data_IF_982750358557
#
_entry.id   IF_982750358557
#
_cell.length_a   1.000
_cell.length_b   1.000
_cell.length_c   1.000
_cell.angle_alpha   90.00
_cell.angle_beta   90.00
_cell.angle_gamma   90.00
#
_symmetry.space_group_name_H-M   'P 1'
#
loop_
_entity.id
_entity.type
_entity.pdbx_description
1 polymer ?
#
# COMPACT_ATOMS: atom_id res chain seq x y z
N UNK A 1 -60.70 45.87 30.13
CA UNK A 1 -60.22 45.64 30.82
C UNK A 1 -59.16 44.79 29.51
N UNK A 2 -58.18 45.69 28.56
CA UNK A 2 -57.45 44.60 27.72
C UNK A 2 -55.98 44.39 28.11
N UNK A 3 -55.90 43.17 28.24
CA UNK A 3 -54.48 42.36 28.72
C UNK A 3 -53.54 42.07 27.92
N UNK A 4 -52.59 42.59 27.83
CA UNK A 4 -51.32 42.79 26.75
C UNK A 4 -50.76 41.85 26.85
N UNK A 5 -50.21 41.43 25.99
CA UNK A 5 -49.30 39.81 25.53
C UNK A 5 -47.98 40.12 25.22
N UNK A 6 -47.43 40.14 26.10
CA UNK A 6 -45.96 40.68 26.09
C UNK A 6 -45.60 39.22 25.16
N UNK A 7 -44.89 39.24 23.79
CA UNK A 7 -43.71 38.25 23.49
C UNK A 7 -42.38 38.39 23.66
N UNK A 8 -41.96 37.21 24.23
CA UNK A 8 -40.40 37.54 24.62
C UNK A 8 -39.86 36.95 23.10
N UNK A 9 -39.15 36.93 23.05
CA UNK A 9 -38.07 36.55 22.00
C UNK A 9 -36.86 35.72 21.91
N UNK A 10 -37.08 34.57 21.46
CA UNK A 10 -36.46 33.37 21.83
C UNK A 10 -34.63 33.43 21.25
N UNK A 11 -33.94 33.54 22.36
CA UNK A 11 -32.75 33.77 21.23
C UNK A 11 -31.87 32.50 21.46
N UNK A 12 -31.89 32.12 19.87
CA UNK A 12 -31.18 31.07 19.73
C UNK A 12 -29.74 31.30 19.72
N UNK A 13 -29.15 30.39 20.56
CA UNK A 13 -27.68 30.36 20.65
C UNK A 13 -27.33 29.16 19.51
N UNK A 14 -26.69 29.80 18.34
CA UNK A 14 -25.89 28.96 17.17
C UNK A 14 -24.64 28.63 18.11
N UNK A 15 -24.49 27.56 18.42
CA UNK A 15 -23.54 26.36 18.86
C UNK A 15 -22.31 26.39 17.23
N UNK A 16 -21.55 27.36 17.16
CA UNK A 16 -20.69 27.18 16.42
C UNK A 16 -19.85 25.85 16.67
N UNK A 17 -19.22 25.06 15.61
CA UNK A 17 -18.61 23.85 16.05
C UNK A 17 -17.32 24.13 16.72
N UNK A 18 -16.95 24.23 17.18
CA UNK A 18 -15.07 24.37 18.19
C UNK A 18 -14.79 23.27 17.18
N UNK A 19 -13.85 23.70 16.31
CA UNK A 19 -12.71 23.54 15.56
C UNK A 19 -11.80 22.88 16.63
N UNK A 20 -11.71 21.67 16.42
CA UNK A 20 -10.52 21.17 17.27
C UNK A 20 -9.23 21.19 16.85
N UNK A 21 -8.49 21.39 17.65
CA UNK A 21 -7.04 22.14 17.77
C UNK A 21 -6.10 21.11 16.63
N UNK A 22 -5.63 21.18 15.75
CA UNK A 22 -4.64 20.78 14.62
C UNK A 22 -3.98 19.95 15.96
N UNK A 23 -3.51 18.88 15.97
CA UNK A 23 -2.36 18.13 16.57
C UNK A 23 -1.02 18.86 16.20
N UNK A 24 -0.38 19.39 16.99
CA UNK A 24 0.80 19.89 16.57
C UNK A 24 2.06 18.99 17.20
N UNK A 25 2.27 18.32 15.79
CA UNK A 25 3.60 17.18 15.76
C UNK A 25 3.83 17.18 14.29
N UNK A 26 5.49 16.60 14.75
CA UNK A 26 5.88 16.55 13.54
C UNK A 26 6.51 14.88 13.72
N UNK A 27 6.91 14.15 12.46
CA UNK A 27 7.97 13.21 12.85
C UNK A 27 8.79 13.47 11.44
N UNK A 28 10.07 12.22 11.60
CA UNK A 28 10.86 12.40 10.50
C UNK A 28 10.70 11.07 9.96
N UNK A 29 11.52 11.11 8.77
CA UNK A 29 11.61 10.17 7.89
C UNK A 29 13.03 9.54 7.51
N UNK A 30 13.30 8.20 7.72
CA UNK A 30 12.23 7.41 8.12
C UNK A 30 11.62 6.58 9.32
N UNK A 31 11.18 6.34 9.40
CA UNK A 31 9.95 5.77 10.53
C UNK A 31 11.00 4.98 11.60
N UNK A 32 11.37 4.14 10.28
CA UNK A 32 12.01 2.58 11.15
C UNK A 32 13.45 2.90 10.88
N UNK A 33 14.17 2.01 10.79
CA UNK A 33 15.87 1.69 10.54
C UNK A 33 15.85 0.49 9.26
N UNK A 34 14.81 -0.20 9.46
CA UNK A 34 14.26 -1.32 8.75
C UNK A 34 12.69 -1.49 8.34
N UNK A 35 12.44 -2.06 7.36
CA UNK A 35 10.90 -1.91 6.61
C UNK A 35 10.67 -2.30 5.17
N UNK A 36 11.44 -3.03 4.94
CA UNK A 36 11.17 -3.21 2.90
C UNK A 36 9.57 -3.59 2.96
N UNK A 37 9.01 -3.48 2.01
CA UNK A 37 7.73 -3.34 1.34
C UNK A 37 6.76 -3.01 1.97
N UNK A 38 6.43 -1.71 2.97
CA UNK A 38 5.75 -1.51 3.56
C UNK A 38 4.37 -1.10 3.67
N UNK A 39 3.85 -1.57 4.25
CA UNK A 39 1.85 -1.16 4.78
C UNK A 39 1.35 -0.62 5.58
N UNK A 40 0.19 0.21 5.55
CA UNK A 40 -0.53 0.95 6.32
C UNK A 40 -1.84 0.71 6.20
N UNK A 41 -2.24 -0.47 7.15
CA UNK A 41 -3.78 0.18 7.16
C UNK A 41 -4.64 0.95 8.11
N UNK A 42 -5.61 1.49 8.48
CA UNK A 42 -5.97 2.14 9.42
C UNK A 42 -7.68 1.26 9.58
N UNK A 43 -7.64 1.90 10.99
CA UNK A 43 -9.30 1.47 11.40
C UNK A 43 -10.21 2.80 12.62
N UNK A 44 -10.47 3.44 12.68
CA UNK A 44 -10.70 4.54 13.56
C UNK A 44 -9.39 5.37 13.62
N UNK A 45 -8.86 5.82 14.74
CA UNK A 45 -7.60 6.13 14.75
C UNK A 45 -5.91 5.40 14.79
N UNK A 46 -6.05 3.94 14.85
CA UNK A 46 -5.42 3.33 15.11
C UNK A 46 -5.07 2.87 13.71
N UNK A 47 -3.86 2.91 13.36
CA UNK A 47 -2.57 2.51 12.66
C UNK A 47 -1.97 1.32 12.83
N UNK A 48 -2.04 0.16 11.42
CA UNK A 48 -1.64 -1.37 11.50
C UNK A 48 -0.25 -0.73 10.31
N UNK A 49 0.54 -1.22 10.63
CA UNK A 49 2.21 -1.25 9.98
C UNK A 49 2.82 -2.39 9.94
N UNK A 50 2.88 -2.86 8.98
CA UNK A 50 3.85 -4.21 8.39
C UNK A 50 4.91 -4.04 7.26
N UNK A 51 5.80 -4.95 7.39
CA UNK A 51 6.69 -4.87 6.71
C UNK A 51 7.23 -6.75 6.62
N UNK A 52 7.66 -6.65 5.29
CA UNK A 52 8.86 -7.55 4.82
C UNK A 52 9.75 -8.21 6.48
N UNK A 53 9.78 -9.24 7.17
CA UNK A 53 10.64 -9.89 7.41
C UNK A 53 11.62 -11.42 6.93
N UNK A 54 10.58 -11.97 6.04
CA UNK A 54 11.36 -13.04 5.45
C UNK A 54 10.75 -14.50 6.23
N UNK A 55 10.54 -14.00 7.23
CA UNK A 55 10.54 -15.58 7.96
C UNK A 55 8.90 -15.46 9.00
N UNK A 56 8.69 -13.98 8.97
CA UNK A 56 6.90 -14.05 10.09
C UNK A 56 5.92 -13.40 9.24
N UNK A 57 4.95 -12.69 9.65
CA UNK A 57 4.08 -12.35 9.44
C UNK A 57 4.17 -11.39 11.09
N UNK A 58 4.26 -9.82 11.14
CA UNK A 58 4.25 -8.64 12.43
C UNK A 58 3.36 -7.89 11.71
N UNK A 59 2.86 -7.18 13.07
CA UNK A 59 1.80 -5.72 12.99
C UNK A 59 2.76 -5.14 13.95
N UNK A 60 2.89 -3.77 13.66
CA UNK A 60 2.90 -2.60 14.96
C UNK A 60 1.82 -2.17 14.80
N UNK A 61 1.00 -1.60 15.94
CA UNK A 61 0.09 -0.69 16.03
C UNK A 61 -0.06 0.70 16.68
N UNK A 62 -0.28 1.53 16.34
CA UNK A 62 0.23 3.10 17.08
C UNK A 62 -1.29 3.90 17.06
N UNK A 63 -1.44 5.15 17.05
CA UNK A 63 -2.31 6.13 16.77
C UNK A 63 -1.53 7.00 16.59
N UNK A 64 0.12 7.17 16.90
CA UNK A 64 0.96 8.26 16.10
C UNK A 64 1.98 7.25 14.99
N UNK A 65 1.79 7.53 13.64
CA UNK A 65 2.61 7.26 13.23
C UNK A 65 4.72 8.37 13.55
N UNK A 66 4.49 9.09 14.02
CA UNK A 66 6.02 9.71 14.50
C UNK A 66 6.22 8.71 15.79
N UNK A 67 5.43 7.50 15.94
CA UNK A 67 5.88 7.02 17.41
C UNK A 67 5.99 5.08 17.22
N UNK A 68 5.99 5.08 15.50
CA UNK A 68 5.92 3.81 15.07
C UNK A 68 7.01 2.66 15.20
N UNK A 69 8.10 3.83 15.70
CA UNK A 69 9.33 3.00 16.17
C UNK A 69 9.57 2.66 17.78
N UNK A 70 8.68 2.94 18.71
CA UNK A 70 8.39 2.40 20.05
C UNK A 70 6.91 1.61 20.02
N UNK A 71 6.80 1.22 19.11
CA UNK A 71 5.14 0.07 18.96
C UNK A 71 6.27 -0.85 19.21
N UNK A 72 5.19 -2.03 19.67
CA UNK A 72 5.75 -3.17 19.88
C UNK A 72 5.68 -3.69 18.31
N UNK A 73 5.93 -4.77 17.69
CA UNK A 73 6.44 -5.57 16.27
C UNK A 73 6.23 -6.83 17.14
N UNK A 74 4.55 -7.02 16.91
CA UNK A 74 3.95 -8.32 17.30
C UNK A 74 3.50 -9.38 15.98
N UNK A 75 4.32 -10.38 16.70
CA UNK A 75 4.22 -11.48 15.47
C UNK A 75 2.80 -11.83 15.63
N UNK A 76 2.26 -12.31 14.30
CA UNK A 76 0.55 -12.57 14.36
C UNK A 76 0.58 -13.95 13.37
N UNK A 77 2.04 -14.16 12.44
CA UNK A 77 2.07 -15.41 11.74
C UNK A 77 3.06 -15.75 11.56
N UNK A 78 3.48 -17.64 11.62
CA UNK A 78 5.13 -17.77 11.54
C UNK A 78 4.84 -18.61 10.82
N UNK A 79 5.09 -19.20 9.37
CA UNK A 79 5.23 -19.80 7.95
C UNK A 79 5.59 -21.54 9.03
N UNK A 80 4.94 -22.36 8.34
CA UNK A 80 5.25 -23.87 8.36
C UNK A 80 6.54 -24.32 8.29
N UNK A 81 7.10 -24.99 9.23
CA UNK A 81 8.19 -25.71 8.80
C UNK A 81 8.25 -26.12 7.55
N UNK A 82 7.52 -27.05 6.54
CA UNK A 82 7.45 -27.47 5.06
C UNK A 82 6.34 -26.90 4.29
N UNK A 83 6.08 -26.85 3.79
CA UNK A 83 4.69 -26.38 2.62
C UNK A 83 4.85 -25.90 1.81
N UNK A 84 4.15 -25.04 0.84
CA UNK A 84 4.12 -23.92 -0.15
C UNK A 84 4.31 -22.98 0.50
N UNK A 85 3.93 -21.92 1.53
CA UNK A 85 4.28 -21.02 2.24
C UNK A 85 5.69 -20.79 3.52
N UNK A 86 6.46 -22.31 3.25
CA UNK A 86 7.31 -22.12 4.07
C UNK A 86 8.73 -21.05 4.19
N UNK A 87 9.14 -20.42 3.44
CA UNK A 87 9.42 -19.33 2.93
C UNK A 87 9.48 -18.17 2.01
N UNK A 88 10.28 -17.50 2.14
CA UNK A 88 10.29 -16.21 1.62
C UNK A 88 9.23 -15.38 1.69
N UNK A 89 8.83 -15.01 2.85
CA UNK A 89 7.42 -14.54 3.24
C UNK A 89 7.87 -12.81 3.41
N UNK A 90 7.46 -12.46 2.29
CA UNK A 90 7.70 -10.42 1.72
C UNK A 90 6.54 -9.95 1.36
N UNK A 91 6.19 -8.89 1.32
CA UNK A 91 5.32 -8.03 1.17
C UNK A 91 3.90 -8.00 1.53
N UNK A 92 3.63 -8.27 2.67
CA UNK A 92 2.50 -8.31 3.48
C UNK A 92 1.85 -7.13 3.69
N UNK A 93 0.48 -7.33 3.02
CA UNK A 93 -0.56 -6.33 3.13
C UNK A 93 -1.76 -6.67 3.90
N UNK A 94 -2.10 -5.66 5.12
CA UNK A 94 -3.12 -6.05 6.23
C UNK A 94 -4.49 -5.17 5.12
N UNK A 95 -5.67 -6.17 4.85
CA UNK A 95 -7.30 -4.98 4.73
C UNK A 95 -8.03 -5.87 5.18
N UNK A 96 -9.05 -4.66 5.88
CA UNK A 96 -10.36 -4.80 6.46
C UNK A 96 -11.28 -5.01 5.18
N UNK A 97 -11.90 -6.44 5.18
CA UNK A 97 -12.45 -6.59 4.35
C UNK A 97 -14.31 -7.03 4.93
N UNK A 98 -15.08 -6.21 4.94
CA UNK A 98 -16.38 -6.31 5.62
C UNK A 98 -15.61 -6.25 7.40
N UNK A 99 -16.44 -7.83 7.48
CA UNK A 99 -15.83 -7.43 9.44
C UNK A 99 -14.80 -7.97 9.72
N UNK A 100 -13.60 -8.67 8.50
CA UNK A 100 -12.58 -9.59 8.73
C UNK A 100 -11.27 -8.80 8.55
N UNK A 101 -10.42 -9.34 8.36
CA UNK A 101 -9.18 -8.62 8.26
C UNK A 101 -8.36 -9.67 7.34
N UNK A 102 -7.24 -9.36 6.25
CA UNK A 102 -6.96 -10.05 5.45
C UNK A 102 -5.78 -9.95 5.95
N UNK A 103 -4.44 -10.64 5.37
CA UNK A 103 -3.05 -10.68 4.83
C UNK A 103 -2.93 -11.43 3.41
N UNK A 104 -2.54 -10.05 2.60
CA UNK A 104 -2.05 -11.18 1.46
C UNK A 104 -0.51 -10.77 1.31
N UNK A 105 0.18 -11.94 1.08
CA UNK A 105 1.73 -11.97 1.34
C UNK A 105 2.36 -12.88 0.04
N UNK A 106 3.70 -12.66 -0.40
CA UNK A 106 4.21 -13.56 -1.08
C UNK A 106 5.37 -14.89 -0.22
N UNK A 107 5.08 -15.65 -0.52
CA UNK A 107 5.62 -16.64 -0.18
C UNK A 107 6.22 -17.99 -1.46
N UNK A 108 7.24 -18.96 -0.85
CA UNK A 108 7.83 -20.12 -1.45
C UNK A 108 7.62 -21.48 -0.82
N UNK A 109 7.93 -22.12 -0.89
CA UNK A 109 7.95 -23.62 -0.54
C UNK A 109 9.56 -24.04 -0.11
N UNK A 110 9.66 -24.90 0.77
CA UNK A 110 10.74 -25.15 2.00
C UNK A 110 11.60 -25.57 0.75
N UNK A 111 11.69 -26.26 -0.39
CA UNK A 111 12.14 -26.97 -1.03
C UNK A 111 12.74 -25.66 -2.44
N UNK A 112 12.17 -25.25 -2.62
CA UNK A 112 12.44 -24.58 -3.96
C UNK A 112 12.07 -22.54 -3.45
N UNK A 113 13.22 -22.04 -3.24
CA UNK A 113 12.87 -20.68 -3.29
C UNK A 113 13.12 -20.17 -4.66
N UNK A 114 13.03 -20.04 -5.74
CA UNK A 114 12.77 -19.69 -6.94
C UNK A 114 11.56 -18.78 -7.35
N UNK A 115 11.75 -18.39 -8.53
CA UNK A 115 10.45 -17.01 -9.11
C UNK A 115 9.41 -18.12 -9.46
N UNK A 116 9.47 -19.56 -9.64
CA UNK A 116 8.85 -20.33 -10.73
C UNK A 116 7.95 -20.80 -9.50
N UNK A 117 8.12 -21.09 -8.17
CA UNK A 117 7.66 -21.44 -7.24
C UNK A 117 6.93 -20.31 -6.06
N UNK A 118 7.06 -18.97 -6.46
CA UNK A 118 6.67 -17.82 -5.57
C UNK A 118 4.87 -17.68 -5.97
N UNK A 119 4.04 -17.68 -4.93
CA UNK A 119 3.03 -16.89 -4.99
C UNK A 119 2.70 -16.42 -3.67
N UNK A 120 0.98 -15.93 -3.92
CA UNK A 120 0.72 -15.34 -3.17
C UNK A 120 -0.82 -15.98 -2.35
N UNK A 121 -0.33 -15.13 -0.98
CA UNK A 121 -0.89 -16.54 -0.05
C UNK A 121 -1.84 -15.79 0.27
N UNK A 122 -3.22 -15.72 1.42
CA UNK A 122 -4.13 -15.38 1.68
C UNK A 122 -4.39 -15.57 3.16
N UNK A 123 -4.46 -15.14 4.28
CA UNK A 123 -4.78 -14.84 5.82
C UNK A 123 -6.16 -14.36 6.16
N UNK A 124 -6.90 -14.90 6.76
CA UNK A 124 -7.89 -14.38 7.56
C UNK A 124 -7.80 -13.79 8.66
N UNK A 125 -8.07 -13.01 9.77
CA UNK A 125 -8.53 -12.91 11.08
C UNK A 125 -10.28 -12.18 11.47
N UNK A 126 -11.06 -12.68 12.21
CA UNK A 126 -12.49 -11.95 12.82
C UNK A 126 -12.41 -11.29 13.65
N UNK A 127 -11.10 -11.38 14.63
CA UNK A 127 -11.10 -10.16 15.26
C UNK A 127 -11.22 -9.00 15.21
N UNK A 128 -11.88 -7.77 15.59
CA UNK A 128 -11.62 -6.24 15.63
C UNK A 128 -10.13 -5.66 15.62
N UNK A 129 -9.31 -5.94 16.33
CA UNK A 129 -7.59 -6.33 16.17
C UNK A 129 -6.86 -7.06 15.76
N UNK A 130 -6.23 -6.66 14.29
CA UNK A 130 -5.88 -8.22 13.79
C UNK A 130 -4.46 -8.32 14.52
N UNK A 131 -3.95 -7.73 15.42
CA UNK A 131 -3.09 -8.34 16.27
C UNK A 131 -3.69 -9.46 17.45
N UNK A 132 -4.69 -9.74 17.40
CA UNK A 132 -5.52 -10.21 18.26
C UNK A 132 -5.86 -11.35 17.83
N UNK A 133 -6.34 -12.92 18.20
CA UNK A 133 -7.12 -13.61 17.84
C UNK A 133 -6.13 -14.63 16.81
N UNK A 134 -7.04 -15.52 16.08
CA UNK A 134 -6.18 -16.71 14.94
C UNK A 134 -6.49 -16.03 13.71
N UNK A 135 -5.16 -16.44 13.04
CA UNK A 135 -5.13 -16.58 11.27
C UNK A 135 -5.44 -17.75 10.75
N UNK A 136 -6.79 -17.67 10.20
CA UNK A 136 -6.98 -18.88 9.07
C UNK A 136 -6.43 -18.92 7.77
N UNK A 137 -5.75 -20.24 7.77
CA UNK A 137 -4.78 -19.65 6.04
C UNK A 137 -5.79 -20.62 4.90
N UNK A 138 -5.81 -20.07 4.24
CA UNK A 138 -6.67 -19.93 2.67
C UNK A 138 -5.81 -20.65 2.21
N UNK A 139 -4.83 -20.59 2.01
CA UNK A 139 -3.27 -21.04 0.99
C UNK A 139 -3.17 -20.04 -0.07
N UNK A 140 -2.52 -20.47 -1.09
CA UNK A 140 -2.24 -19.63 -2.29
C UNK A 140 -3.15 -19.12 -3.13
N UNK A 141 -3.05 -18.38 -3.90
CA UNK A 141 -4.25 -17.91 -4.79
C UNK A 141 -4.03 -18.87 -6.63
N UNK A 142 -5.04 -19.10 -6.99
CA UNK A 142 -5.16 -19.77 -8.27
C UNK A 142 -4.93 -18.74 -9.40
N UNK A 143 -3.25 -18.25 -9.38
CA UNK A 143 -3.17 -17.77 -10.62
C UNK A 143 -2.84 -18.10 -11.82
N UNK A 144 -2.87 -17.49 -12.91
CA UNK A 144 -2.12 -18.49 -13.87
C UNK A 144 -0.72 -18.77 -13.90
N UNK A 145 -0.14 -17.69 -13.80
CA UNK A 145 1.38 -17.81 -13.45
C UNK A 145 1.84 -17.51 -11.83
N UNK A 146 3.30 -18.19 -11.79
CA UNK A 146 4.00 -17.54 -10.68
C UNK A 146 4.23 -16.38 -10.54
N UNK A 147 4.21 -15.71 -9.17
CA UNK A 147 4.57 -14.31 -9.03
C UNK A 147 4.63 -13.91 -7.52
N UNK A 148 4.49 -12.59 -7.69
CA UNK A 148 4.68 -11.45 -6.06
C UNK A 148 3.44 -10.29 -6.35
N UNK A 149 3.66 -9.74 -5.00
CA UNK A 149 3.21 -8.39 -4.24
C UNK A 149 1.73 -8.40 -4.84
N UNK A 150 1.13 -9.12 -3.81
CA UNK A 150 -0.52 -9.28 -4.63
C UNK A 150 -0.92 -7.88 -3.62
N UNK A 151 -2.48 -7.36 -4.30
CA UNK A 151 -2.92 -6.67 -3.64
C UNK A 151 -4.54 -6.45 -3.85
N UNK A 152 -5.30 -6.30 -3.54
CA UNK A 152 -6.88 -6.40 -3.50
C UNK A 152 -7.70 -5.26 -3.85
N UNK A 153 -8.47 -4.47 -4.47
CA UNK A 153 -9.00 -3.47 -4.33
C UNK A 153 -10.83 -3.77 -5.06
N UNK A 154 -11.61 -3.04 -4.28
CA UNK A 154 -13.19 -3.08 -5.29
C UNK A 154 -13.29 -1.62 -5.31
N UNK A 155 -13.78 -1.76 -7.12
CA UNK A 155 -14.82 -0.37 -7.34
C UNK A 155 -16.64 -1.08 -7.57
N UNK A 156 -17.05 -0.28 -6.79
CA UNK A 156 -18.66 -0.37 -6.56
C UNK A 156 -18.72 -1.70 -5.75
N UNK A 157 -19.15 -3.07 -6.11
CA UNK A 157 -19.48 -3.93 -5.51
C UNK A 157 -18.90 -4.90 -6.11
N UNK A 158 -17.63 -4.19 -6.79
CA UNK A 158 -16.67 -6.04 -7.60
C UNK A 158 -15.74 -5.74 -6.95
N UNK A 159 -14.98 -7.19 -6.58
CA UNK A 159 -13.58 -6.87 -6.18
C UNK A 159 -12.84 -7.51 -7.43
N UNK A 160 -11.23 -6.80 -7.31
CA UNK A 160 -10.17 -7.19 -7.76
C UNK A 160 -9.03 -7.46 -7.36
N UNK A 161 -8.19 -8.51 -8.09
CA UNK A 161 -6.61 -8.66 -7.36
C UNK A 161 -5.96 -8.28 -8.50
N UNK A 162 -4.97 -7.57 -8.03
CA UNK A 162 -3.85 -7.70 -9.05
C UNK A 162 -2.27 -7.85 -8.41
N UNK A 163 -1.03 -8.21 -9.41
CA UNK A 163 -0.28 -8.58 -8.57
C UNK A 163 1.06 -8.74 -9.75
N UNK A 164 2.04 -9.10 -9.69
CA UNK A 164 3.57 -8.93 -10.63
C UNK A 164 3.86 -10.67 -10.91
N UNK A 165 3.13 -11.26 -11.82
CA UNK A 165 3.11 -12.47 -12.31
C UNK A 165 4.85 -12.12 -13.06
N UNK A 166 5.58 -13.56 -13.23
CA UNK A 166 6.52 -13.98 -14.33
C UNK A 166 6.29 -14.39 -15.61
N UNK A 167 5.87 -13.72 -16.28
CA UNK A 167 5.84 -13.84 -17.63
C UNK A 167 6.75 -13.81 -19.13
N UNK A 168 7.65 -15.15 -19.03
CA UNK A 168 9.05 -15.20 -19.85
C UNK A 168 9.94 -14.62 -18.73
N UNK A 169 11.00 -13.67 -19.58
CA UNK A 169 11.82 -13.17 -18.91
C UNK A 169 11.86 -11.95 -17.78
N UNK A 170 10.27 -11.48 -17.99
CA UNK A 170 9.49 -10.02 -17.44
C UNK A 170 8.91 -10.86 -16.02
N UNK A 171 9.05 -9.51 -15.02
CA UNK A 171 7.74 -9.36 -14.08
C UNK A 171 6.88 -8.27 -14.94
N UNK A 172 5.51 -8.54 -15.13
CA UNK A 172 4.96 -7.67 -15.58
C UNK A 172 3.19 -7.53 -14.28
N UNK A 173 2.76 -6.45 -14.63
CA UNK A 173 1.17 -6.27 -13.96
C UNK A 173 0.17 -7.40 -14.55
N UNK A 174 -1.04 -8.02 -13.49
CA UNK A 174 -1.83 -8.73 -13.98
C UNK A 174 -3.22 -8.61 -13.16
N UNK A 175 -3.72 -8.02 -13.69
CA UNK A 175 -5.91 -8.17 -13.24
C UNK A 175 -6.45 -9.79 -13.02
N UNK A 176 -7.09 -9.55 -12.22
CA UNK A 176 -8.22 -10.68 -12.20
C UNK A 176 -9.35 -10.15 -11.28
N UNK A 177 -11.02 -10.67 -11.85
CA UNK A 177 -12.11 -10.59 -10.99
C UNK A 177 -11.90 -11.25 -9.51
N UNK A 178 -12.10 -10.99 -8.31
CA UNK A 178 -12.42 -12.05 -7.35
C UNK A 178 -13.62 -12.58 -6.94
N UNK A 179 -14.08 -13.89 -6.51
CA UNK A 179 -15.54 -13.82 -5.97
C UNK A 179 -15.34 -13.07 -4.52
N UNK A 180 -15.00 -13.76 -3.77
CA UNK A 180 -14.34 -13.60 -2.36
C UNK A 180 -12.67 -13.44 -2.10
N UNK A 181 -12.53 -13.04 -1.01
CA UNK A 181 -10.96 -12.50 -0.93
C UNK A 181 -10.30 -13.64 -0.92
N UNK A 182 -10.11 -14.96 -1.25
CA UNK A 182 -9.31 -15.83 -1.26
C UNK A 182 -10.01 -16.40 -2.43
N UNK A 183 -10.33 -16.39 -3.27
CA UNK A 183 -10.86 -16.88 -4.42
C UNK A 183 -10.99 -15.96 -6.17
N UNK A 184 -10.06 -16.53 -6.89
CA UNK A 184 -10.13 -15.75 -7.80
C UNK A 184 -11.21 -16.02 -8.94
N UNK A 185 -12.12 -15.17 -9.99
CA UNK A 185 -12.36 -15.67 -10.52
C UNK A 185 -12.58 -15.13 -12.50
N UNK A 186 -13.04 -15.91 -12.97
CA UNK A 186 -12.37 -15.25 -14.69
C UNK A 186 -10.88 -15.28 -15.03
N UNK A 187 -10.48 -14.97 -16.35
CA UNK A 187 -9.72 -15.27 -16.61
C UNK A 187 -8.53 -13.80 -16.00
N UNK A 188 -7.77 -14.39 -16.14
CA UNK A 188 -6.48 -13.42 -16.13
C UNK A 188 -6.10 -11.95 -17.30
N UNK A 189 -5.89 -10.78 -17.05
CA UNK A 189 -5.30 -9.90 -17.67
C UNK A 189 -4.06 -8.97 -17.31
N UNK A 190 -3.01 -9.11 -18.72
CA UNK A 190 -1.82 -8.69 -18.43
C UNK A 190 -2.36 -6.64 -18.84
N UNK A 191 -2.22 -6.26 -18.34
CA UNK A 191 -2.73 -4.40 -18.18
C UNK A 191 -1.39 -3.61 -17.83
N UNK A 192 -0.25 -4.23 -17.82
CA UNK A 192 0.83 -3.24 -18.00
C UNK A 192 2.59 -4.36 -18.08
N UNK A 193 3.42 -4.23 -18.99
CA UNK A 193 4.26 -4.84 -19.25
C UNK A 193 5.52 -3.56 -18.94
N UNK A 194 6.62 -3.90 -18.47
CA UNK A 194 8.07 -3.17 -18.37
C UNK A 194 8.76 -2.77 -19.83
N UNK A 195 8.17 -1.39 -20.55
CA UNK A 195 8.05 -1.00 -21.89
C UNK A 195 9.24 0.17 -21.70
N UNK A 196 9.08 0.80 -20.88
CA UNK A 196 9.90 1.51 -20.37
C UNK A 196 11.37 1.29 -19.85
N UNK A 197 12.14 2.98 -20.80
CA UNK A 197 13.96 2.39 -20.63
C UNK A 197 13.73 2.42 -18.98
N UNK A 198 13.33 3.07 -17.98
CA UNK A 198 13.56 3.47 -16.46
C UNK A 198 13.16 2.26 -15.80
N UNK A 199 11.86 0.94 -16.40
CA UNK A 199 11.69 -0.07 -16.26
C UNK A 199 12.49 -1.26 -15.68
N UNK A 200 14.33 -1.04 -16.27
CA UNK A 200 14.61 -2.02 -16.73
C UNK A 200 16.12 -1.81 -16.44
N UNK A 201 16.24 -1.02 -15.40
CA UNK A 201 17.55 -0.93 -14.66
C UNK A 201 18.02 -2.23 -13.70
N UNK A 202 18.99 -2.34 -13.26
CA UNK A 202 19.06 -3.69 -12.95
C UNK A 202 19.51 -4.94 -13.22
N UNK A 203 19.27 -4.71 -14.73
CA UNK A 203 19.52 -6.29 -15.41
C UNK A 203 18.23 -7.00 -15.84
N UNK A 204 17.31 -6.15 -15.16
CA UNK A 204 16.13 -7.19 -15.12
C UNK A 204 14.83 -6.00 -15.83
N UNK A 205 14.01 -6.36 -16.27
CA UNK A 205 12.41 -5.92 -16.86
C UNK A 205 11.72 -6.26 -15.75
N UNK A 206 11.16 -5.53 -14.78
CA UNK A 206 10.26 -5.72 -13.41
C UNK A 206 9.71 -4.49 -13.31
N UNK A 207 7.92 -4.64 -13.26
CA UNK A 207 7.02 -3.79 -12.66
C UNK A 207 6.94 -5.31 -11.66
N UNK A 208 6.85 -4.12 -10.36
CA UNK A 208 6.19 -5.04 -9.04
C UNK A 208 5.81 -3.84 -7.98
N UNK A 209 5.07 -4.44 -7.18
CA UNK A 209 4.23 -3.60 -6.09
C UNK A 209 3.19 -2.77 -6.12
N UNK A 210 2.08 -3.39 -7.22
CA UNK A 210 1.09 -2.39 -8.00
C UNK A 210 0.27 -1.98 -6.59
N UNK A 211 -0.04 -1.06 -6.28
CA UNK A 211 -1.08 -0.21 -5.78
C UNK A 211 -2.21 0.76 -5.74
N UNK A 212 -3.52 0.33 -5.41
CA UNK A 212 -4.36 1.14 -5.71
C UNK A 212 -4.88 2.26 -5.11
N UNK A 213 -5.24 3.21 -6.13
CA UNK A 213 -5.49 4.75 -5.80
C UNK A 213 -6.86 4.89 -5.84
N UNK A 214 -7.88 5.23 -5.71
CA UNK A 214 -8.92 5.70 -6.18
C UNK A 214 -9.21 7.29 -6.45
N UNK A 215 -9.17 8.11 -6.86
CA UNK A 215 -9.01 9.68 -7.50
C UNK A 215 -10.55 9.99 -6.84
N UNK A 216 -10.22 11.43 -6.87
CA UNK A 216 -11.32 12.06 -6.01
C UNK A 216 -12.85 12.38 -7.05
N UNK A 217 -12.25 12.27 -8.52
CA UNK A 217 -12.99 11.94 -9.79
C UNK A 217 -13.96 10.69 -10.10
N UNK A 218 -13.51 9.78 -9.28
CA UNK A 218 -13.57 8.06 -9.54
C UNK A 218 -12.51 7.35 -10.56
N UNK A 219 -11.52 8.63 -11.32
CA UNK A 219 -10.59 7.41 -11.40
C UNK A 219 -9.64 6.63 -10.69
N UNK A 220 -9.45 5.43 -11.43
CA UNK A 220 -8.48 4.32 -10.58
C UNK A 220 -7.18 4.92 -11.17
N UNK A 221 -6.23 4.22 -9.88
CA UNK A 221 -5.03 4.65 -10.47
C UNK A 221 -4.52 3.32 -9.87
N UNK A 222 -3.06 2.93 -10.46
CA UNK A 222 -2.08 1.70 -10.06
C UNK A 222 -1.18 2.45 -10.18
N UNK A 223 -0.41 2.41 -8.77
CA UNK A 223 1.14 2.79 -9.24
C UNK A 223 1.62 1.46 -8.98
N UNK A 224 2.91 0.83 -9.22
CA UNK A 224 3.95 0.42 -9.34
C UNK A 224 5.20 0.61 -9.61
N UNK A 225 6.57 -0.49 -9.10
CA UNK A 225 7.78 0.01 -8.60
C UNK A 225 8.02 -0.85 -10.16
N UNK A 226 9.21 -0.14 -10.99
CA UNK A 226 9.62 -0.30 -12.36
C UNK A 226 11.45 -0.81 -11.99
N UNK A 227 11.97 -1.37 -12.45
CA UNK A 227 13.29 -1.78 -12.48
C UNK A 227 13.43 -2.68 -11.49
N UNK A 228 14.69 -3.24 -10.93
CA UNK A 228 14.80 -4.10 -10.15
C UNK A 228 15.32 -3.26 -8.58
N UNK A 229 14.47 -3.86 -7.65
CA UNK A 229 15.35 -3.15 -6.01
C UNK A 229 16.30 -3.00 -5.78
N UNK A 230 17.43 -4.25 -6.26
CA UNK A 230 18.65 -3.39 -5.94
C UNK A 230 19.43 -2.30 -7.24
N UNK A 231 18.37 -1.80 -8.20
CA UNK A 231 19.32 -0.83 -8.72
C UNK A 231 18.88 0.40 -7.80
N UNK A 232 19.30 1.45 -7.75
CA UNK A 232 19.26 2.74 -7.20
C UNK A 232 18.30 3.94 -7.89
N UNK A 233 17.71 3.06 -9.32
CA UNK A 233 16.61 3.65 -10.09
C UNK A 233 15.47 2.76 -9.80
N UNK A 234 15.45 2.37 -9.20
CA UNK A 234 13.89 1.76 -8.70
C UNK A 234 12.97 2.82 -8.45
N UNK A 235 12.08 3.15 -9.05
CA UNK A 235 10.82 4.13 -8.44
C UNK A 235 9.80 3.50 -8.93
N UNK A 236 8.65 4.62 -8.61
CA UNK A 236 7.20 4.07 -8.56
C UNK A 236 6.93 4.93 -10.06
N UNK A 237 6.01 4.08 -10.98
CA UNK A 237 5.43 4.39 -12.11
C UNK A 237 3.40 4.42 -11.89
N UNK A 238 2.82 5.17 -12.95
CA UNK A 238 1.26 4.91 -12.45
C UNK A 238 0.89 4.71 -13.87
N UNK A 239 -0.43 3.83 -13.89
CA UNK A 239 -1.13 3.26 -14.51
C UNK A 239 -2.75 4.25 -14.36
N UNK A 240 -3.51 4.74 -15.21
CA UNK A 240 -4.74 5.51 -14.83
C UNK A 240 -5.76 4.70 -15.80
N UNK A 241 -6.73 4.29 -15.48
CA UNK A 241 -8.13 4.11 -15.96
C UNK A 241 -9.01 5.24 -15.44
N UNK A 242 -9.86 5.85 -16.80
CA UNK A 242 -10.99 6.72 -16.36
C UNK A 242 -12.24 6.26 -15.24
N UNK A 243 -12.55 6.86 -15.25
CA UNK A 243 -13.77 6.88 -14.39
C UNK A 243 -14.99 5.88 -14.47
N UNK A 244 -15.98 5.07 -14.29
CA UNK A 244 -16.58 3.63 -15.35
C UNK A 244 -15.67 2.99 -16.10
N UNK A 245 -14.76 2.67 -16.33
CA UNK A 245 -14.00 1.88 -17.10
C UNK A 245 -13.96 0.40 -16.43
N UNK A 246 -13.54 -0.84 -17.16
CA UNK A 246 -13.67 -1.50 -17.12
C UNK A 246 -12.03 -2.12 -16.59
N UNK A 247 -11.83 -2.34 -15.39
CA UNK A 247 -10.64 -2.50 -14.66
C UNK A 247 -10.00 -3.72 -15.49
N UNK A 248 -10.87 -4.92 -15.72
CA UNK A 248 -10.51 -6.16 -16.34
C UNK A 248 -9.75 -6.18 -17.93
N UNK A 249 -9.96 -4.66 -18.70
CA UNK A 249 -9.72 -4.42 -20.02
C UNK A 249 -8.59 -4.04 -19.53
N UNK A 250 -7.15 -4.01 -20.34
CA UNK A 250 -6.38 -3.73 -20.45
C UNK A 250 -5.98 -2.87 -20.91
N UNK A 251 -6.85 -2.41 -22.26
CA UNK A 251 -7.01 -0.83 -22.57
C UNK A 251 -7.72 0.14 -21.97
N UNK A 252 -8.30 -0.20 -20.64
CA UNK A 252 -8.70 0.53 -20.22
C UNK A 252 -7.91 1.39 -19.48
N UNK A 253 -6.55 0.83 -19.31
CA UNK A 253 -5.16 1.62 -18.54
C UNK A 253 -4.55 2.10 -19.49
N UNK A 254 -3.66 3.42 -19.39
CA UNK A 254 -2.84 4.35 -19.96
C UNK A 254 -1.59 4.26 -18.45
N UNK A 255 -0.75 4.03 -19.35
CA UNK A 255 0.75 3.73 -18.58
C UNK A 255 1.17 5.62 -18.60
N UNK A 256 1.38 6.11 -17.42
CA UNK A 256 1.78 7.59 -17.22
C UNK A 256 3.89 7.43 -18.25
N UNK A 257 4.44 8.18 -18.81
CA UNK A 257 5.31 8.36 -19.73
C UNK A 257 6.27 8.65 -18.19
N UNK A 258 7.88 8.02 -17.72
CA UNK A 258 8.34 8.07 -17.07
C UNK A 258 7.73 7.51 -15.49
N UNK A 259 9.18 7.79 -14.20
CA UNK A 259 8.51 7.45 -12.92
C UNK A 259 7.61 8.70 -12.73
N UNK A 260 6.98 8.70 -11.96
CA UNK A 260 6.04 9.78 -11.41
C UNK A 260 6.52 9.76 -9.66
N UNK A 261 7.49 8.99 -9.29
CA UNK A 261 8.42 9.40 -7.96
C UNK A 261 9.85 8.38 -8.02
N UNK A 262 10.80 9.13 -7.91
CA UNK A 262 11.78 8.66 -7.98
C UNK A 262 13.06 8.82 -7.09
N UNK A 263 14.23 8.64 -6.87
CA UNK A 263 15.25 9.06 -5.81
C UNK A 263 15.61 10.58 -5.74
N UNK A 264 15.88 11.35 -4.51
CA UNK A 264 16.24 12.49 -4.45
C UNK A 264 17.94 12.21 -3.51
N UNK A 265 18.72 12.21 -4.38
CA UNK A 265 20.29 12.27 -3.86
C UNK A 265 20.59 12.97 -2.65
N UNK A 266 19.96 14.74 -3.09
CA UNK A 266 20.38 15.65 -2.32
C UNK A 266 19.41 15.29 -1.28
N UNK A 267 18.20 14.50 -1.29
CA UNK A 267 17.13 14.41 -0.49
C UNK A 267 17.67 13.15 1.34
N UNK A 268 18.84 12.59 0.26
CA UNK A 268 19.28 11.21 1.04
C UNK A 268 18.57 9.60 0.71
N UNK A 269 17.43 9.63 -0.45
CA UNK A 269 17.10 8.89 -0.70
C UNK A 269 16.94 8.70 -2.00
N UNK A 270 17.03 7.24 -1.59
CA UNK A 270 17.41 6.40 -2.69
C UNK A 270 16.67 4.97 -3.32
N UNK A 271 16.56 4.72 -4.53
CA UNK A 271 15.47 3.50 -4.69
C UNK A 271 14.08 3.47 -4.18
N UNK A 272 13.57 4.83 -4.32
CA UNK A 272 11.89 4.57 -3.61
C UNK A 272 11.21 3.97 -3.96
N UNK A 273 10.06 2.87 -3.35
CA UNK A 273 9.23 2.23 -4.14
C UNK A 273 8.78 1.18 -3.19
N UNK A 274 7.83 -0.02 -3.74
CA UNK A 274 7.10 -0.76 -3.07
C UNK A 274 6.06 0.06 -1.88
N UNK A 275 5.22 0.81 -2.41
CA UNK A 275 4.88 1.77 -2.02
C UNK A 275 3.39 1.11 -1.11
N UNK A 276 2.61 1.78 -0.19
CA UNK A 276 1.14 1.43 0.20
C UNK A 276 0.32 2.67 -0.04
N UNK A 277 -0.90 2.92 0.37
CA UNK A 277 -1.85 4.23 0.24
C UNK A 277 -2.59 4.04 2.31
N UNK A 278 -2.59 5.28 2.47
CA UNK A 278 -3.43 5.35 3.84
C UNK A 278 -3.96 6.61 3.53
N UNK A 279 -5.05 6.81 4.72
CA UNK A 279 -5.59 7.93 4.43
C UNK A 279 -5.93 8.57 6.51
N UNK A 280 -5.68 9.44 6.27
CA UNK A 280 -6.32 10.87 8.07
C UNK A 280 -7.17 9.77 8.44
N UNK A 281 -7.43 9.60 9.96
CA UNK A 281 -8.33 9.52 10.33
C UNK A 281 -10.08 10.78 10.31
N UNK A 282 -9.71 11.72 9.73
CA UNK A 282 -11.03 12.20 8.98
C UNK A 282 -10.90 12.07 7.51
N UNK A 283 -10.45 10.92 6.91
CA UNK A 283 -10.45 10.81 5.71
C UNK A 283 -9.55 12.13 4.47
N UNK A 284 -9.45 13.08 4.91
CA UNK A 284 -9.19 14.45 4.06
C UNK A 284 -7.89 14.46 3.57
N UNK A 285 -7.10 13.64 3.84
CA UNK A 285 -5.44 13.60 3.29
C UNK A 285 -5.29 12.21 2.82
N UNK A 286 -4.50 11.81 1.71
CA UNK A 286 -4.12 10.74 1.43
C UNK A 286 -2.45 10.66 1.75
N UNK A 287 -2.01 9.63 2.08
CA UNK A 287 -0.79 9.56 2.14
C UNK A 287 0.20 8.26 1.40
N UNK A 288 1.21 8.31 1.25
CA UNK A 288 2.01 7.05 1.02
C UNK A 288 2.81 6.71 1.78
N UNK A 289 3.21 5.26 1.89
CA UNK A 289 3.53 4.97 2.50
C UNK A 289 5.08 4.31 1.71
N UNK A 290 6.01 3.53 1.84
CA UNK A 290 6.96 3.90 0.68
C UNK A 290 8.39 3.33 1.75
N UNK A 291 9.26 2.23 1.36
CA UNK A 291 11.01 1.67 1.82
C UNK A 291 11.42 2.84 0.61
N UNK A 292 12.83 3.47 1.09
CA UNK A 292 13.73 3.78 0.06
C UNK A 292 15.45 3.55 1.16
N UNK A 293 16.49 3.33 0.27
CA UNK A 293 17.93 3.17 0.84
C UNK A 293 18.44 5.00 0.86
N UNK A 294 19.15 4.54 2.08
CA UNK A 294 19.63 5.94 2.85
C UNK A 294 20.86 6.44 2.18
N UNK A 295 21.18 5.71 0.59
CA UNK A 295 22.33 5.80 0.42
C UNK A 295 22.61 5.35 -1.07
N UNK A 296 23.80 5.43 -2.14
CA UNK A 296 23.47 4.73 -3.21
C UNK A 296 24.36 3.47 -3.10
N UNK A 297 23.72 2.52 -3.71
CA UNK A 297 24.65 0.84 -3.68
C UNK A 297 24.00 -0.18 -3.01
N UNK A 298 22.91 0.57 -1.99
CA UNK A 298 22.67 -0.19 -0.70
C UNK A 298 21.78 -1.84 -1.18
N UNK A 299 21.49 -2.06 -2.52
CA UNK A 299 20.89 -3.29 -2.69
C UNK A 299 19.90 -3.31 -2.52
N UNK A 300 18.80 -4.64 -2.38
CA UNK A 300 18.12 -4.89 -2.31
C UNK A 300 17.69 -5.73 -0.55
N UNK A 301 18.46 -4.97 0.34
CA UNK A 301 18.42 -5.67 1.36
C UNK A 301 17.58 -4.94 2.85
N UNK A 302 17.33 -6.06 3.60
CA UNK A 302 16.82 -5.31 4.98
C UNK A 302 16.67 -4.28 5.18
N UNK A 303 17.55 -3.62 5.29
CA UNK A 303 18.13 -1.79 5.09
C UNK A 303 17.53 -0.82 4.44
N UNK A 304 16.20 -1.28 3.46
CA UNK A 304 14.98 -0.73 3.31
C UNK A 304 14.41 -0.44 4.00
N UNK A 305 14.18 1.54 4.31
CA UNK A 305 13.79 1.86 5.59
C UNK A 305 12.25 2.49 5.24
N UNK A 306 11.20 2.71 6.16
CA UNK A 306 9.73 3.15 5.48
C UNK A 306 9.99 4.19 5.65
N UNK A 307 9.42 5.46 4.35
CA UNK A 307 9.14 6.77 4.79
C UNK A 307 7.58 6.86 4.26
N UNK A 308 6.86 7.77 4.88
CA UNK A 308 5.63 8.49 4.23
C UNK A 308 5.89 9.89 3.77
N UNK A 309 5.04 10.08 3.33
CA UNK A 309 4.40 11.71 2.67
C UNK A 309 3.24 11.62 2.19
N UNK A 310 2.99 12.95 2.13
CA UNK A 310 1.00 13.46 1.81
C UNK A 310 1.34 13.29 0.37
N UNK A 311 0.16 12.71 -0.18
CA UNK A 311 0.01 12.85 -1.78
C UNK A 311 -1.53 13.77 -2.09
N UNK A 312 -0.65 14.36 -3.31
CA UNK A 312 -1.64 15.76 -2.99
C UNK A 312 -2.87 15.44 -4.32
N UNK A 313 -4.16 16.35 -4.66
CA UNK A 313 -4.66 15.95 -5.59
C UNK A 313 -4.45 17.03 -6.38
N UNK A 314 -4.58 17.11 -8.11
CA UNK A 314 -4.13 17.88 -8.93
C UNK A 314 -5.82 18.33 -9.15
N UNK A 315 -6.17 19.35 -10.18
CA UNK A 315 -7.51 20.06 -10.07
C UNK A 315 -8.40 19.39 -10.79
N UNK A 316 -7.50 18.03 -11.91
CA UNK A 316 -8.08 17.37 -12.84
C UNK A 316 -8.48 15.80 -11.89
N UNK A 317 -7.88 15.48 -10.64
CA UNK A 317 -8.35 14.24 -9.96
C UNK A 317 -6.75 13.44 -9.90
N UNK A 318 -5.76 13.84 -10.47
CA UNK A 318 -4.78 12.79 -10.54
C UNK A 318 -4.31 13.24 -9.16
N UNK A 319 -3.53 11.94 -9.22
CA UNK A 319 -2.54 11.98 -8.36
C UNK A 319 -1.05 13.11 -8.19
N UNK A 320 -0.67 13.95 -7.31
CA UNK A 320 0.67 14.28 -7.43
C UNK A 320 1.40 13.92 -6.35
N UNK A 321 2.62 13.53 -6.41
CA UNK A 321 3.75 12.44 -6.19
C UNK A 321 4.63 14.21 -5.88
N UNK A 322 5.05 14.82 -4.75
CA UNK A 322 6.34 15.17 -4.77
C UNK A 322 7.74 15.01 -4.44
N UNK A 323 8.41 15.22 -4.75
CA UNK A 323 9.75 14.38 -4.42
C UNK A 323 10.31 14.04 -2.90
N UNK A 324 10.86 12.85 -3.19
CA UNK A 324 10.93 11.98 -1.68
C UNK A 324 11.26 13.52 -0.71
N UNK A 325 10.67 13.28 0.33
CA UNK A 325 11.01 14.12 1.43
C UNK A 325 12.39 14.46 2.14
N UNK A 326 12.94 15.21 2.32
CA UNK A 326 14.43 14.51 2.80
C UNK A 326 14.92 13.83 4.13
N UNK A 327 15.23 12.89 3.86
CA UNK A 327 15.58 12.27 5.35
C UNK A 327 16.32 12.95 6.76
N UNK A 328 15.69 12.61 7.69
CA UNK A 328 15.55 13.66 9.41
C UNK A 328 15.38 14.87 9.28
N UNK A 329 14.48 15.63 8.03
CA UNK A 329 13.50 16.79 7.87
C UNK A 329 12.51 16.20 8.88
N UNK A 330 11.83 17.46 9.44
CA UNK A 330 10.13 17.56 10.49
C UNK A 330 9.39 17.74 9.06
N UNK A 331 8.74 17.19 9.31
CA UNK A 331 7.64 17.03 8.43
C UNK A 331 6.01 16.62 9.47
N UNK A 332 5.12 17.60 8.99
CA UNK A 332 4.11 17.68 9.59
C UNK A 332 3.21 16.07 10.09
N UNK A 333 2.62 15.85 11.17
CA UNK A 333 1.93 14.88 11.04
C UNK A 333 0.88 14.43 10.36
N UNK A 334 0.52 13.02 9.64
CA UNK A 334 -0.89 13.18 8.60
C UNK A 334 -2.06 13.24 9.75
N UNK A 335 -3.11 14.97 9.50
CA UNK A 335 -4.27 15.44 10.10
C UNK A 335 -3.64 16.57 10.50
N UNK A 336 -2.44 17.00 10.48
CA UNK A 336 -2.30 18.05 10.66
C UNK A 336 -2.00 19.57 9.46
#
# INVERSE_FOLDING_TARGET
MRLKTALLPALLLLLAPLASPAAEGTFTNPLLKSGPDPWIARQGDTYYFMATHGNRLAIRKTTDLGKLAEAQDITVWTPPATGPNAKSIWAPELHRIGSSWFIYYTASDNVHDDDAHRGVFVLQNDSVDPTQGTWTDHGKLKTAHAGIDGTTFAVGNKRYFVYSPYVGPDSVLAIVAMSNPWTLSGAETVIAKPDQTWERQGGRQILEGPEFLQGPRGDLFLTYSGSACWSDDYALGLLRAPAGSDPLKAASWTKQPGPVFAKSAQGGVYAPGHNGFFTTPDGKQTWIVYHANSGPNMQCTAARAPHIQRVRWSETGAPIFDAPEKAGAAVPLPGN
#
